data_IF_515801768468
#
_entry.id   IF_515801768468
#
_cell.length_a   1.000
_cell.length_b   1.000
_cell.length_c   1.000
_cell.angle_alpha   90.00
_cell.angle_beta   90.00
_cell.angle_gamma   90.00
#
_symmetry.space_group_name_H-M   'P 1'
#
loop_
_entity.id
_entity.type
_entity.pdbx_description
1 polymer ?
#
# COMPACT_ATOMS: atom_id res chain seq x y z
N UNK A 1 -2.49 71.36 -42.18
CA UNK A 1 -2.49 70.14 -42.08
C UNK A 1 -3.79 69.82 -41.19
N UNK A 2 -4.20 68.71 -41.24
CA UNK A 2 -5.10 68.12 -40.26
C UNK A 2 -4.43 67.09 -39.64
N UNK A 3 -4.55 66.91 -37.82
CA UNK A 3 -4.70 65.81 -37.43
C UNK A 3 -5.86 64.89 -37.28
N UNK A 4 -5.76 63.96 -37.81
CA UNK A 4 -6.93 63.12 -37.86
C UNK A 4 -6.73 62.09 -36.38
N UNK A 5 -7.75 61.96 -35.22
CA UNK A 5 -6.70 61.57 -34.31
C UNK A 5 -8.02 59.71 -34.26
N UNK A 6 -7.40 58.59 -34.31
CA UNK A 6 -7.81 57.56 -34.21
C UNK A 6 -8.43 57.05 -33.18
N UNK A 7 -9.76 56.92 -32.93
CA UNK A 7 -9.99 55.90 -31.74
C UNK A 7 -10.21 54.57 -31.23
N UNK A 8 -9.09 54.23 -30.09
CA UNK A 8 -8.93 52.69 -29.91
C UNK A 8 -10.21 52.15 -29.65
N UNK A 9 -10.27 50.72 -30.28
CA UNK A 9 -11.61 49.61 -30.37
C UNK A 9 -12.35 49.63 -29.03
N UNK A 10 -12.76 50.21 -28.94
CA UNK A 10 -13.67 49.25 -27.51
C UNK A 10 -13.83 47.81 -27.17
N UNK A 11 -12.64 47.16 -26.41
CA UNK A 11 -13.02 45.70 -26.15
C UNK A 11 -14.29 45.36 -25.26
N UNK A 12 -14.93 44.73 -25.98
CA UNK A 12 -15.96 43.98 -25.48
C UNK A 12 -15.62 42.83 -24.42
N UNK A 13 -16.02 43.25 -23.10
CA UNK A 13 -15.88 42.05 -22.12
C UNK A 13 -16.92 40.92 -22.33
N UNK A 14 -16.16 40.17 -22.46
CA UNK A 14 -16.97 38.48 -23.03
C UNK A 14 -17.12 38.43 -21.29
N UNK A 15 -18.53 38.11 -20.68
CA UNK A 15 -18.91 37.60 -20.01
C UNK A 15 -19.18 36.15 -19.98
N UNK A 16 -18.16 35.87 -19.38
CA UNK A 16 -17.86 33.92 -19.50
C UNK A 16 -19.25 33.33 -18.70
N UNK A 17 -20.09 32.77 -19.56
CA UNK A 17 -21.47 32.43 -18.79
C UNK A 17 -20.63 30.79 -18.07
N UNK A 18 -21.00 30.75 -17.44
CA UNK A 18 -20.35 29.24 -16.36
C UNK A 18 -21.57 28.25 -17.27
N UNK A 19 -20.55 26.98 -17.61
CA UNK A 19 -21.06 25.63 -17.82
C UNK A 19 -22.32 25.56 -17.36
N UNK A 20 -23.23 25.30 -18.11
CA UNK A 20 -24.77 24.79 -17.66
C UNK A 20 -24.42 23.50 -16.89
N UNK A 21 -24.18 23.15 -16.39
CA UNK A 21 -23.40 21.81 -16.03
C UNK A 21 -22.87 22.43 -14.30
N UNK A 22 -22.83 23.74 -14.19
CA UNK A 22 -22.52 23.67 -12.71
C UNK A 22 -23.56 24.11 -12.00
N UNK A 23 -24.73 24.95 -12.45
CA UNK A 23 -25.53 24.83 -11.26
C UNK A 23 -26.60 23.53 -10.83
N UNK A 24 -26.33 22.45 -11.89
CA UNK A 24 -27.10 21.26 -11.73
C UNK A 24 -25.87 20.67 -10.58
N UNK A 25 -24.63 20.26 -10.75
CA UNK A 25 -23.75 19.70 -10.22
C UNK A 25 -23.97 20.53 -8.09
N UNK A 26 -24.33 21.52 -8.07
CA UNK A 26 -24.82 22.53 -7.09
C UNK A 26 -25.98 22.31 -6.45
N UNK A 27 -27.07 22.08 -7.34
CA UNK A 27 -28.45 21.64 -6.57
C UNK A 27 -28.62 20.14 -6.32
N UNK A 28 -27.11 19.11 -6.93
CA UNK A 28 -27.54 18.04 -6.77
C UNK A 28 -26.76 17.91 -5.03
N UNK A 29 -25.57 18.65 -5.19
CA UNK A 29 -24.90 18.53 -3.82
C UNK A 29 -25.88 19.08 -2.75
N UNK A 30 -26.42 20.33 -3.39
CA UNK A 30 -27.44 20.83 -2.08
C UNK A 30 -28.13 19.53 -1.53
N UNK A 31 -29.07 19.49 -2.56
CA UNK A 31 -30.20 18.05 -2.46
C UNK A 31 -29.65 17.16 -1.37
N UNK A 32 -28.20 16.72 -1.37
CA UNK A 32 -27.69 15.47 -1.13
C UNK A 32 -27.55 16.39 0.48
N UNK A 33 -27.21 17.29 1.30
CA UNK A 33 -27.11 17.66 2.19
C UNK A 33 -28.31 18.05 3.16
N UNK A 34 -29.31 18.77 2.70
CA UNK A 34 -30.52 18.38 3.05
C UNK A 34 -31.16 17.34 3.01
N UNK A 35 -30.54 16.12 2.28
CA UNK A 35 -31.45 15.10 3.08
C UNK A 35 -30.47 14.36 3.92
N UNK A 36 -29.33 14.43 3.92
CA UNK A 36 -28.44 13.96 5.08
C UNK A 36 -28.87 14.80 6.58
N UNK A 37 -29.17 16.25 6.31
CA UNK A 37 -29.74 16.86 7.50
C UNK A 37 -31.01 16.47 7.86
N UNK A 38 -32.09 15.85 7.14
CA UNK A 38 -33.21 15.80 7.33
C UNK A 38 -33.18 14.07 7.98
N UNK A 39 -32.08 12.92 7.73
CA UNK A 39 -31.69 11.82 8.24
C UNK A 39 -31.78 11.91 9.55
N UNK A 40 -30.65 13.03 9.63
CA UNK A 40 -29.73 13.11 10.71
C UNK A 40 -30.83 13.79 12.19
N UNK A 41 -31.59 14.63 11.43
CA UNK A 41 -33.14 15.26 12.29
C UNK A 41 -34.29 14.00 12.34
N UNK A 42 -34.16 13.06 11.84
CA UNK A 42 -35.46 11.69 12.16
C UNK A 42 -34.90 10.81 13.01
N UNK A 43 -33.41 10.64 12.88
CA UNK A 43 -32.64 9.88 13.92
C UNK A 43 -32.50 8.79 13.26
N UNK A 44 -31.75 8.86 12.41
CA UNK A 44 -31.39 8.10 11.17
C UNK A 44 -30.03 7.72 11.92
N UNK A 45 -29.64 6.84 12.40
CA UNK A 45 -28.56 6.05 12.32
C UNK A 45 -26.73 7.21 11.83
N UNK A 46 -26.33 8.08 12.72
CA UNK A 46 -24.94 8.20 11.56
C UNK A 46 -24.54 7.00 11.24
N UNK A 47 -23.69 6.51 10.06
CA UNK A 47 -23.08 5.67 9.12
C UNK A 47 -21.57 5.76 10.62
N UNK A 48 -21.90 4.43 11.15
CA UNK A 48 -20.96 4.17 12.31
C UNK A 48 -19.55 4.31 11.35
N UNK A 49 -18.90 5.15 12.19
CA UNK A 49 -17.35 5.56 11.87
C UNK A 49 -17.05 4.58 11.85
N UNK A 50 -16.15 4.45 11.27
CA UNK A 50 -15.36 2.54 10.88
C UNK A 50 -14.57 2.69 12.28
N UNK A 51 -15.26 1.59 12.56
CA UNK A 51 -14.79 0.86 13.98
C UNK A 51 -12.64 1.09 13.91
N UNK A 52 -12.46 1.47 14.52
CA UNK A 52 -10.73 1.53 14.57
C UNK A 52 -10.65 0.20 15.57
N UNK A 53 -9.97 -0.76 14.00
CA UNK A 53 -10.21 -1.91 14.74
C UNK A 53 -8.50 -2.15 15.01
N UNK A 54 -8.22 -2.49 16.44
CA UNK A 54 -7.40 -2.66 17.20
C UNK A 54 -6.57 -3.25 16.08
N UNK A 55 -5.10 -2.75 16.17
CA UNK A 55 -3.66 -3.41 15.73
C UNK A 55 -3.54 -4.67 15.92
N UNK A 56 -3.70 -5.77 15.09
CA UNK A 56 -3.67 -6.93 15.40
C UNK A 56 -2.15 -7.29 16.44
N UNK A 57 -2.44 -8.52 17.34
CA UNK A 57 -1.01 -8.68 18.23
C UNK A 57 -0.09 -9.98 17.45
N UNK A 58 0.82 -9.03 17.24
CA UNK A 58 2.09 -9.93 16.64
C UNK A 58 2.18 -11.22 16.86
N UNK A 59 2.24 -12.21 16.42
CA UNK A 59 2.25 -13.95 17.20
C UNK A 59 3.29 -13.78 17.42
N UNK A 60 3.74 -15.11 18.26
CA UNK A 60 4.85 -15.19 19.08
C UNK A 60 5.82 -16.08 18.06
N UNK A 61 5.31 -16.47 17.09
CA UNK A 61 6.37 -17.41 15.81
C UNK A 61 6.86 -16.43 14.69
N UNK A 62 6.39 -14.87 15.10
CA UNK A 62 7.43 -13.55 14.48
C UNK A 62 7.70 -12.53 14.97
N UNK A 63 9.37 -12.77 14.96
CA UNK A 63 10.29 -12.01 15.55
C UNK A 63 10.04 -10.30 15.04
N UNK A 64 9.56 -9.86 16.50
CA UNK A 64 9.97 -8.32 15.97
C UNK A 64 11.11 -7.78 16.15
N UNK A 65 11.70 -6.85 14.84
CA UNK A 65 12.62 -6.25 15.20
C UNK A 65 12.49 -5.18 14.40
N UNK A 66 11.30 -4.32 14.86
CA UNK A 66 11.45 -2.89 14.47
C UNK A 66 12.29 -2.17 14.07
N UNK A 67 12.32 -1.04 12.51
CA UNK A 67 12.98 -0.28 12.56
C UNK A 67 13.24 1.04 13.66
N UNK A 68 14.10 1.74 13.75
CA UNK A 68 14.45 2.91 14.72
C UNK A 68 13.61 4.01 13.27
N UNK A 69 12.70 4.69 14.17
CA UNK A 69 11.78 5.95 13.33
C UNK A 69 12.86 6.79 12.54
N UNK A 70 12.63 6.71 11.37
CA UNK A 70 13.28 8.01 10.36
C UNK A 70 12.73 8.08 9.14
N UNK A 71 12.75 9.02 8.46
CA UNK A 71 12.04 9.42 6.95
C UNK A 71 11.81 8.66 6.12
N UNK A 72 13.01 7.54 6.27
CA UNK A 72 13.68 6.79 4.61
C UNK A 72 13.26 5.68 4.71
N UNK A 73 13.03 4.86 6.20
CA UNK A 73 12.50 3.97 6.10
C UNK A 73 11.35 3.38 7.08
N UNK A 74 10.86 4.08 8.24
CA UNK A 74 10.00 3.95 8.83
C UNK A 74 9.70 5.37 9.42
N UNK A 75 8.85 6.21 8.22
CA UNK A 75 8.19 7.87 8.63
C UNK A 75 7.16 7.55 10.02
N UNK A 76 6.95 6.98 10.44
CA UNK A 76 5.71 6.41 11.68
C UNK A 76 4.31 7.49 10.49
N UNK A 77 4.14 7.60 9.48
CA UNK A 77 2.82 7.62 9.09
C UNK A 77 2.30 6.81 9.23
N UNK A 78 0.45 6.69 9.47
CA UNK A 78 -0.48 5.86 9.88
C UNK A 78 -0.56 5.49 8.67
N UNK A 79 -1.22 3.88 8.90
CA UNK A 79 -1.78 3.00 8.11
C UNK A 79 -3.14 2.72 7.68
N UNK A 80 -3.82 4.30 7.74
CA UNK A 80 -5.49 4.04 8.68
C UNK A 80 -6.06 2.93 7.86
N UNK A 81 -6.09 2.06 7.08
CA UNK A 81 -6.96 0.77 6.12
C UNK A 81 -5.79 0.25 5.96
N UNK A 82 -6.00 -1.48 6.10
CA UNK A 82 -5.24 -2.72 5.36
C UNK A 82 -6.42 -3.16 4.11
N UNK A 83 -6.32 -2.88 2.77
CA UNK A 83 -6.92 -3.58 1.75
C UNK A 83 -6.16 -4.75 0.93
N UNK A 84 -5.12 -4.93 1.34
CA UNK A 84 -4.54 -5.72 0.33
C UNK A 84 -3.05 -6.31 1.16
N UNK A 85 -2.49 -7.22 0.78
CA UNK A 85 -1.07 -7.67 0.99
C UNK A 85 -0.49 -7.71 -0.11
N UNK A 86 0.62 -7.24 0.01
CA UNK A 86 1.52 -7.17 -1.15
C UNK A 86 3.10 -8.35 -1.34
N UNK A 87 3.18 -8.92 -1.92
CA UNK A 87 4.49 -10.13 -2.24
C UNK A 87 5.35 -9.30 -2.85
N UNK A 88 6.41 -9.74 -1.99
CA UNK A 88 7.39 -9.08 -3.09
C UNK A 88 8.49 -10.20 -2.80
N UNK A 89 10.06 -10.10 -3.53
CA UNK A 89 11.29 -10.63 -3.19
C UNK A 89 12.09 -9.62 -2.87
N UNK A 90 13.05 -9.73 -2.19
CA UNK A 90 14.32 -8.64 -2.03
C UNK A 90 15.27 -8.23 -3.18
N UNK A 91 15.52 -9.10 -4.07
CA UNK A 91 16.20 -8.54 -5.28
C UNK A 91 17.53 -8.67 -5.02
N UNK A 92 18.12 -9.50 -4.04
CA UNK A 92 19.79 -9.43 -3.42
C UNK A 92 19.73 -11.29 -3.19
N UNK A 93 19.59 -11.77 -4.18
CA UNK A 93 20.00 -13.42 -3.90
C UNK A 93 20.56 -13.49 -3.15
N UNK A 94 20.55 -14.96 -2.12
CA UNK A 94 21.21 -15.22 -0.75
C UNK A 94 21.46 -14.36 0.32
N UNK A 95 20.98 -13.36 0.58
CA UNK A 95 20.98 -12.55 1.74
C UNK A 95 19.49 -12.83 2.62
N UNK A 96 20.26 -13.01 4.06
CA UNK A 96 19.07 -13.04 5.28
C UNK A 96 18.47 -12.02 5.17
N UNK A 97 17.58 -12.53 6.12
CA UNK A 97 16.11 -11.17 6.55
C UNK A 97 16.37 -10.39 7.30
N UNK A 98 18.03 -10.71 8.20
CA UNK A 98 18.67 -10.02 9.18
C UNK A 98 19.13 -8.79 8.41
N UNK A 99 20.03 -9.57 7.16
CA UNK A 99 20.80 -8.49 6.64
C UNK A 99 19.99 -7.10 5.64
N UNK A 100 19.00 -7.78 5.34
CA UNK A 100 17.47 -6.93 4.97
C UNK A 100 17.47 -5.59 5.54
N UNK A 101 16.97 -6.68 6.68
CA UNK A 101 16.41 -5.83 7.60
C UNK A 101 17.22 -4.55 8.03
N UNK A 102 18.51 -5.09 8.30
CA UNK A 102 19.63 -3.94 8.94
C UNK A 102 20.57 -2.88 7.59
N UNK A 103 20.09 -2.98 6.34
CA UNK A 103 19.95 -2.43 4.93
C UNK A 103 18.72 -1.48 5.20
N UNK A 104 17.81 -1.81 5.56
CA UNK A 104 16.10 -0.84 5.68
C UNK A 104 16.48 0.18 6.93
N UNK A 105 17.29 -0.05 8.03
CA UNK A 105 17.65 0.55 9.12
C UNK A 105 18.96 1.42 8.86
N UNK A 106 19.77 0.90 8.04
CA UNK A 106 21.15 1.88 7.21
C UNK A 106 20.99 2.55 6.63
N UNK A 107 19.23 3.25 6.04
CA UNK A 107 19.01 4.63 5.29
C UNK A 107 18.59 5.33 6.07
N UNK A 108 18.82 5.33 7.58
CA UNK A 108 18.43 6.36 8.15
C UNK A 108 20.11 7.38 8.44
N UNK A 109 20.95 6.91 7.61
CA UNK A 109 22.22 7.19 7.80
C UNK A 109 22.62 8.73 5.99
N UNK A 110 21.65 8.30 5.46
CA UNK A 110 22.08 8.33 4.13
C UNK A 110 22.09 10.10 4.23
N UNK A 111 22.97 11.17 3.70
CA UNK A 111 22.88 12.38 3.98
C UNK A 111 23.37 13.13 2.79
N UNK A 112 22.50 12.33 1.26
CA UNK A 112 23.24 12.87 0.29
C UNK A 112 22.22 12.32 -1.06
N UNK A 113 21.81 13.21 -1.85
CA UNK A 113 20.78 13.13 -2.68
C UNK A 113 21.36 12.13 -3.89
N UNK A 114 20.59 11.38 -4.51
CA UNK A 114 18.85 10.99 -4.36
C UNK A 114 18.60 10.13 -3.49
N UNK A 115 17.75 10.38 -2.88
CA UNK A 115 17.53 9.23 -1.36
C UNK A 115 16.73 8.07 -1.91
N UNK A 116 17.06 6.98 -0.89
CA UNK A 116 16.29 5.98 -1.14
C UNK A 116 15.01 5.55 0.49
N UNK A 117 14.17 5.15 -0.31
CA UNK A 117 12.82 5.00 0.51
C UNK A 117 12.76 3.71 0.32
N UNK A 118 13.08 2.74 1.27
CA UNK A 118 12.44 1.11 1.63
C UNK A 118 12.98 0.47 2.42
N UNK A 119 11.21 0.31 2.83
CA UNK A 119 11.19 -0.86 3.83
C UNK A 119 10.14 -1.73 3.68
N UNK A 120 9.59 -3.00 4.38
CA UNK A 120 8.58 -4.08 4.75
C UNK A 120 8.41 -3.46 5.92
N UNK A 121 6.76 -4.64 5.94
CA UNK A 121 6.18 -4.49 6.97
C UNK A 121 6.40 -6.44 7.59
N UNK A 122 7.00 -7.25 6.94
CA UNK A 122 7.61 -8.28 7.43
C UNK A 122 9.16 -8.82 6.70
N UNK A 123 9.94 -8.99 6.76
CA UNK A 123 10.86 -9.68 6.13
C UNK A 123 10.64 -11.27 6.06
N UNK A 124 10.76 -12.06 5.20
CA UNK A 124 10.96 -14.46 5.66
C UNK A 124 12.71 -14.63 4.91
N UNK A 125 12.98 -14.77 5.97
CA UNK A 125 14.51 -15.38 5.39
C UNK A 125 14.35 -16.77 4.71
N UNK A 126 15.63 -17.35 4.36
CA UNK A 126 15.50 -18.24 3.94
C UNK A 126 15.68 -19.59 3.99
N UNK A 127 15.54 -19.87 5.67
CA UNK A 127 15.26 -20.71 6.22
C UNK A 127 13.62 -20.75 7.01
N UNK A 128 12.86 -19.56 6.53
CA UNK A 128 11.66 -19.56 7.07
C UNK A 128 11.18 -18.84 8.09
N UNK A 129 12.32 -18.34 8.68
CA UNK A 129 12.42 -17.21 9.74
C UNK A 129 11.40 -15.95 9.13
N UNK A 130 11.04 -15.07 10.37
CA UNK A 130 9.81 -13.80 10.20
C UNK A 130 9.95 -13.15 11.03
N UNK A 131 10.87 -12.18 10.44
CA UNK A 131 11.31 -10.28 11.12
C UNK A 131 10.02 -9.43 10.79
N UNK A 132 9.48 -9.14 11.48
CA UNK A 132 8.74 -7.43 11.61
C UNK A 132 9.39 -6.74 11.83
N UNK A 133 9.67 -5.73 10.67
CA UNK A 133 10.16 -4.45 11.04
C UNK A 133 9.62 -3.20 10.80
N UNK A 134 7.80 -3.36 10.58
CA UNK A 134 7.49 -2.23 10.67
C UNK A 134 5.54 -2.38 11.48
N UNK A 135 5.67 -1.90 11.94
CA UNK A 135 3.98 -1.79 13.05
C UNK A 135 3.38 -2.01 12.33
N UNK A 136 2.14 -2.55 12.67
CA UNK A 136 0.66 -3.11 11.37
C UNK A 136 -0.19 -1.59 11.14
N UNK A 137 0.34 -0.73 12.17
CA UNK A 137 -0.52 0.62 12.38
C UNK A 137 0.17 1.37 11.40
N UNK A 138 1.39 1.09 11.01
CA UNK A 138 2.38 2.41 10.21
C UNK A 138 2.92 1.90 8.78
N UNK A 139 2.42 3.03 8.01
CA UNK A 139 3.13 2.83 6.44
C UNK A 139 4.13 1.97 6.24
N UNK A 140 4.79 0.87 4.81
CA UNK A 140 6.06 1.16 4.93
C UNK A 140 6.72 1.39 3.25
N UNK A 141 7.34 1.77 2.99
CA UNK A 141 8.06 1.94 1.53
C UNK A 141 8.22 1.02 0.62
N UNK A 142 7.41 0.21 0.17
CA UNK A 142 7.52 -1.12 -0.94
C UNK A 142 6.84 -1.18 -1.39
N UNK A 143 5.24 -1.01 -1.80
CA UNK A 143 4.35 -1.18 -3.22
C UNK A 143 4.32 0.65 -3.62
N UNK A 144 5.22 1.32 -4.00
CA UNK A 144 4.50 2.36 -4.36
C UNK A 144 3.10 3.32 -3.69
N UNK A 145 2.34 3.45 -4.48
CA UNK A 145 1.10 4.01 -4.57
C UNK A 145 0.10 3.26 -3.67
N UNK A 146 0.60 1.60 -3.34
CA UNK A 146 -0.14 1.38 -2.66
C UNK A 146 0.34 1.28 -1.05
N UNK A 147 1.49 1.61 -0.85
CA UNK A 147 1.78 1.65 0.52
C UNK A 147 0.94 2.10 1.67
N UNK A 148 -0.14 2.66 1.39
CA UNK A 148 -1.43 3.43 1.74
C UNK A 148 -2.03 2.47 2.43
N UNK A 149 -2.55 1.58 1.90
CA UNK A 149 -3.48 0.74 1.89
C UNK A 149 -3.46 -0.96 2.43
N UNK A 150 -1.67 -1.50 2.09
CA UNK A 150 -1.09 -2.48 2.33
C UNK A 150 0.13 -3.03 3.37
N UNK A 151 -0.32 -4.31 3.76
CA UNK A 151 1.01 -4.87 4.31
C UNK A 151 2.05 -5.42 3.61
N UNK A 152 2.97 -5.06 2.95
CA UNK A 152 4.15 -6.06 2.37
C UNK A 152 5.07 -6.54 2.85
N UNK A 153 5.07 -7.79 2.70
CA UNK A 153 5.73 -8.85 2.80
C UNK A 153 6.93 -9.06 1.54
N UNK A 154 8.47 -8.52 2.21
CA UNK A 154 9.46 -9.14 1.64
C UNK A 154 10.32 -10.64 1.72
N UNK A 155 10.02 -11.35 0.45
CA UNK A 155 10.74 -12.83 1.02
C UNK A 155 12.55 -13.07 0.27
N UNK A 156 12.95 -13.45 1.00
CA UNK A 156 14.48 -13.77 0.79
C UNK A 156 14.10 -14.61 -0.51
N UNK A 157 15.01 -15.13 -1.44
CA UNK A 157 15.50 -15.83 -2.55
C UNK A 157 16.97 -16.63 -2.69
N UNK A 158 17.50 -17.92 -2.50
CA UNK A 158 18.60 -18.05 -3.05
C UNK A 158 19.31 -17.95 -4.16
N UNK A 159 18.78 -17.64 -5.48
CA UNK A 159 19.38 -16.95 -6.76
C UNK A 159 18.55 -16.00 -7.39
N UNK A 160 19.28 -15.99 -8.53
CA UNK A 160 18.76 -14.92 -9.37
C UNK A 160 17.75 -15.03 -10.13
N UNK A 161 17.15 -16.67 -10.42
CA UNK A 161 15.89 -17.08 -11.00
C UNK A 161 14.52 -15.97 -9.89
N UNK A 162 14.72 -15.80 -8.47
CA UNK A 162 14.21 -15.30 -7.34
C UNK A 162 13.01 -16.65 -7.07
N UNK A 163 12.99 -17.72 -7.35
CA UNK A 163 12.06 -18.57 -6.53
C UNK A 163 12.29 -18.71 -4.92
N UNK A 164 11.68 -19.14 -4.22
CA UNK A 164 11.53 -19.06 -3.02
C UNK A 164 12.34 -20.44 -2.44
N UNK A 165 12.83 -20.97 -1.46
CA UNK A 165 12.61 -21.73 -0.85
C UNK A 165 11.68 -22.29 -0.04
N UNK A 166 11.65 -23.86 0.26
CA UNK A 166 10.17 -24.82 0.48
C UNK A 166 9.82 -23.96 1.97
N UNK A 167 10.47 -23.47 2.72
CA UNK A 167 11.37 -23.24 4.12
C UNK A 167 10.36 -21.38 4.17
N UNK A 168 10.66 -20.56 2.87
CA UNK A 168 10.38 -19.63 2.81
C UNK A 168 9.22 -19.46 2.22
N UNK A 169 8.32 -20.29 1.40
CA UNK A 169 7.66 -20.72 1.06
C UNK A 169 5.99 -20.97 2.21
N UNK A 170 6.53 -21.89 2.66
CA UNK A 170 5.68 -22.32 4.01
C UNK A 170 5.18 -20.80 4.97
N UNK A 171 5.96 -20.51 5.34
CA UNK A 171 6.21 -19.30 5.94
C UNK A 171 5.56 -17.91 5.42
N UNK A 172 5.69 -17.82 4.14
CA UNK A 172 4.94 -17.03 2.88
C UNK A 172 3.51 -17.39 3.42
N UNK A 173 2.89 -18.17 3.51
CA UNK A 173 1.67 -18.95 3.23
C UNK A 173 1.31 -18.91 4.20
N UNK A 174 1.74 -19.36 5.33
CA UNK A 174 1.67 -18.88 6.98
C UNK A 174 1.40 -17.60 7.50
N UNK A 175 2.35 -16.60 6.88
CA UNK A 175 1.89 -15.46 7.53
C UNK A 175 0.56 -14.49 6.51
N UNK A 176 0.80 -15.16 5.57
CA UNK A 176 -0.22 -14.25 4.23
C UNK A 176 -1.68 -14.96 4.76
N UNK A 177 -2.09 -16.24 5.55
CA UNK A 177 -3.05 -16.33 5.78
C UNK A 177 -3.22 -15.57 7.28
N UNK A 178 -2.46 -15.61 8.37
CA UNK A 178 -3.34 -15.16 9.49
C UNK A 178 -3.10 -13.97 8.86
N UNK A 179 -2.53 -12.89 8.07
CA UNK A 179 -3.04 -11.26 7.76
C UNK A 179 -4.14 -11.50 6.86
N UNK A 180 -4.93 -12.78 6.08
CA UNK A 180 -5.90 -12.61 5.93
C UNK A 180 -6.95 -12.36 6.81
N UNK A 181 -6.69 -13.51 7.88
CA UNK A 181 -7.79 -13.67 8.73
C UNK A 181 -7.84 -12.01 9.39
N UNK A 182 -6.63 -11.56 10.28
CA UNK A 182 -6.71 -10.57 10.85
C UNK A 182 -7.66 -9.64 9.87
N UNK A 183 -7.26 -9.02 8.93
CA UNK A 183 -8.25 -7.76 8.14
C UNK A 183 -9.02 -8.37 7.71
N UNK A 184 -9.56 -9.51 7.37
CA UNK A 184 -11.02 -10.41 6.95
C UNK A 184 -10.81 -10.21 5.10
N UNK A 185 -9.59 -10.51 4.98
CA UNK A 185 -9.28 -10.55 3.31
C UNK A 185 -9.05 -11.45 2.46
N UNK A 186 -9.81 -11.52 1.19
CA UNK A 186 -9.59 -13.26 0.65
C UNK A 186 -8.61 -12.57 -0.60
N UNK A 187 -8.22 -13.72 -0.88
CA UNK A 187 -7.09 -13.87 -2.07
C UNK A 187 -6.99 -13.42 -3.14
N UNK A 188 -8.13 -12.67 -3.39
CA UNK A 188 -8.18 -11.27 -4.86
C UNK A 188 -7.41 -10.21 -4.12
N UNK A 189 -7.40 -10.04 -2.80
CA UNK A 189 -6.59 -8.74 -2.43
C UNK A 189 -5.37 -9.37 -1.56
N UNK A 190 -4.75 -10.39 -1.84
CA UNK A 190 -3.40 -10.75 -2.32
C UNK A 190 -2.75 -10.51 -3.51
N UNK A 191 -1.74 -9.54 -3.83
CA UNK A 191 -1.27 -8.86 -4.60
C UNK A 191 0.41 -8.85 -4.77
N UNK A 192 1.03 -9.20 -6.11
CA UNK A 192 2.37 -8.98 -6.30
C UNK A 192 2.74 -7.15 -6.32
N UNK A 193 3.79 -7.24 -6.21
CA UNK A 193 4.50 -5.86 -6.64
C UNK A 193 3.94 -5.50 -7.85
N UNK A 194 4.15 -6.13 -9.16
CA UNK A 194 3.50 -6.59 -10.12
C UNK A 194 2.40 -5.85 -10.66
N UNK A 195 1.32 -6.56 -9.96
CA UNK A 195 -0.13 -6.06 -10.39
C UNK A 195 0.08 -4.42 -9.66
N UNK A 196 0.32 -3.82 -8.87
CA UNK A 196 0.49 -2.74 -8.53
C UNK A 196 0.96 -1.41 -9.25
N UNK A 197 1.98 -2.09 -9.92
CA UNK A 197 3.30 -1.21 -10.45
C UNK A 197 3.85 -1.73 -12.02
N UNK A 198 3.34 -2.69 -12.47
CA UNK A 198 3.99 -3.48 -13.59
C UNK A 198 5.72 -4.10 -13.07
N UNK A 199 6.56 -3.61 -11.98
CA UNK A 199 7.84 -4.03 -11.65
C UNK A 199 6.94 -5.55 -11.44
N UNK A 200 8.57 -6.43 -12.44
CA UNK A 200 9.19 -7.72 -12.20
C UNK A 200 9.11 -8.02 -10.61
N UNK A 201 8.00 -8.03 -10.26
CA UNK A 201 8.26 -8.08 -8.48
C UNK A 201 6.99 -8.81 -8.21
N UNK A 202 7.24 -10.44 -7.44
CA UNK A 202 8.30 -10.98 -7.02
C UNK A 202 8.80 -11.53 -8.54
N UNK A 203 9.92 -11.83 -8.71
CA UNK A 203 10.10 -12.00 -10.50
C UNK A 203 9.90 -13.73 -10.38
N UNK A 204 10.01 -14.59 -9.63
CA UNK A 204 9.31 -15.79 -10.29
C UNK A 204 8.29 -15.79 -10.35
N UNK A 205 7.30 -15.64 -9.82
CA UNK A 205 6.12 -15.29 -9.66
C UNK A 205 5.10 -14.68 -10.91
N UNK A 206 5.71 -13.30 -11.66
CA UNK A 206 5.79 -13.14 -11.87
C UNK A 206 6.14 -13.75 -13.96
N UNK A 207 7.52 -14.32 -13.80
CA UNK A 207 7.79 -15.33 -15.08
C UNK A 207 6.79 -16.86 -14.79
N UNK A 208 6.22 -16.97 -14.10
CA UNK A 208 5.51 -18.26 -13.78
C UNK A 208 3.97 -17.87 -13.20
N UNK A 209 2.97 -17.77 -14.15
CA UNK A 209 1.52 -17.37 -13.57
C UNK A 209 1.07 -18.52 -12.83
N UNK A 210 1.58 -19.84 -13.17
CA UNK A 210 1.15 -21.19 -12.50
C UNK A 210 1.21 -21.22 -11.31
N UNK A 211 2.71 -20.32 -11.00
CA UNK A 211 3.37 -20.91 -9.59
C UNK A 211 2.47 -19.85 -8.51
N UNK A 212 1.95 -18.69 -9.13
CA UNK A 212 1.55 -17.72 -7.99
C UNK A 212 -0.03 -18.29 -8.21
N UNK A 213 -1.11 -18.54 -9.23
CA UNK A 213 -2.12 -19.19 -9.41
C UNK A 213 -2.07 -20.18 -7.97
N UNK A 214 -1.07 -21.27 -8.08
CA UNK A 214 -0.67 -22.37 -7.16
C UNK A 214 -0.61 -21.75 -5.45
N UNK A 215 0.03 -20.67 -5.43
CA UNK A 215 0.16 -19.99 -4.03
C UNK A 215 -1.26 -19.59 -3.47
N UNK A 216 -1.82 -18.67 -4.52
CA UNK A 216 -3.34 -18.43 -3.98
C UNK A 216 -4.24 -19.91 -3.65
N UNK A 217 -4.33 -20.56 -4.50
CA UNK A 217 -4.87 -21.96 -4.08
C UNK A 217 -4.35 -22.33 -2.60
N UNK A 218 -3.55 -22.30 -2.30
CA UNK A 218 -2.71 -22.75 -1.21
C UNK A 218 -3.17 -21.90 0.08
N UNK A 219 -3.88 -20.86 -0.17
CA UNK A 219 -4.11 -19.35 0.59
C UNK A 219 -5.43 -20.40 1.10
N UNK A 220 -6.12 -20.59 -0.06
CA UNK A 220 -7.67 -21.28 0.40
C UNK A 220 -8.13 -22.54 0.95
N UNK A 221 -6.76 -23.35 0.70
CA UNK A 221 -6.95 -24.38 1.54
C UNK A 221 -6.39 -24.66 2.99
N UNK A 222 -8.08 -24.82 3.38
CA UNK A 222 -7.90 -24.61 5.09
C UNK A 222 -7.21 -25.78 5.35
N UNK A 223 -5.80 -26.01 6.17
CA UNK A 223 -5.40 -27.13 6.73
C UNK A 223 -5.77 -27.34 8.00
N UNK A 224 -6.42 -28.97 7.71
CA UNK A 224 -7.31 -29.64 9.02
C UNK A 224 -6.26 -29.62 10.01
#
# INVERSE_FOLDING_TARGET
MAYTTIRPPRRRQRRDRLPRSVPILAAVVAGLLLLKGVLYLLGWPPEAAPEHRSTPETPEWVTQALLPENPFSRPTTPLEQVNGIAIHYVGNPGTTAQQNRDYFAGLAEQTQEPYTYASSHFLIGLDGEIIQCIPLDEIAYCTSQRNVDTIAIECCHPDEAGEFTSETYASLVRLTRWLMDQYQLDTSQVIRHYDATGKECPRYYVQHPEAWEGFLSDLETTTA
#
